data_IF_221000109084
#
_entry.id   IF_221000109084
#
_cell.length_a   1.000
_cell.length_b   1.000
_cell.length_c   1.000
_cell.angle_alpha   90.00
_cell.angle_beta   90.00
_cell.angle_gamma   90.00
#
_symmetry.space_group_name_H-M   'P 1'
#
loop_
_entity.id
_entity.type
_entity.pdbx_description
1 polymer ?
#
# COMPACT_ATOMS: atom_id res chain seq x y z
N UNK A 1 -63.26 -0.70 34.57
CA UNK A 1 -63.40 0.01 33.15
C UNK A 1 -62.24 0.61 32.83
N UNK A 2 -61.75 -0.02 31.00
CA UNK A 2 -61.76 0.92 30.24
C UNK A 2 -59.81 1.39 30.06
N UNK A 3 -59.20 1.32 29.35
CA UNK A 3 -58.99 1.05 27.77
C UNK A 3 -57.70 0.34 27.46
N UNK A 4 -58.45 -0.67 27.00
CA UNK A 4 -57.86 -1.72 25.88
C UNK A 4 -57.71 -1.09 24.46
N UNK A 5 -56.97 -0.40 23.94
CA UNK A 5 -56.48 0.07 22.41
C UNK A 5 -55.40 1.34 22.19
N UNK A 6 -54.75 1.15 22.48
CA UNK A 6 -53.22 2.31 21.90
C UNK A 6 -52.05 1.70 21.74
N UNK A 7 -52.26 0.41 21.73
CA UNK A 7 -50.54 -0.22 21.09
C UNK A 7 -50.70 -0.84 20.05
N UNK A 8 -51.31 -0.41 19.06
CA UNK A 8 -50.70 -1.02 17.39
C UNK A 8 -50.18 0.12 16.34
N UNK A 9 -49.21 0.11 16.40
CA UNK A 9 -48.80 0.83 15.26
C UNK A 9 -47.66 1.74 15.54
N UNK A 10 -46.51 1.53 16.12
CA UNK A 10 -45.68 2.54 15.88
C UNK A 10 -44.04 2.25 15.81
N UNK A 11 -44.28 1.43 14.33
CA UNK A 11 -42.80 0.59 13.62
C UNK A 11 -42.25 2.49 13.39
N UNK A 12 -41.76 2.62 14.46
CA UNK A 12 -40.59 4.18 14.66
C UNK A 12 -39.67 3.85 13.22
N UNK A 13 -40.12 4.60 11.97
CA UNK A 13 -38.79 4.64 11.66
C UNK A 13 -37.55 5.11 11.56
N UNK A 14 -36.45 4.65 11.89
CA UNK A 14 -35.14 4.97 12.18
C UNK A 14 -34.54 5.87 11.56
N UNK A 15 -34.54 6.96 11.81
CA UNK A 15 -34.60 8.68 11.68
C UNK A 15 -32.78 8.24 11.21
N UNK A 16 -32.01 8.08 9.68
CA UNK A 16 -31.65 7.94 9.44
C UNK A 16 -30.24 9.17 9.87
N UNK A 17 -29.99 8.55 11.51
CA UNK A 17 -28.66 10.15 12.07
C UNK A 17 -27.47 10.31 11.15
N UNK A 18 -27.21 11.47 11.34
CA UNK A 18 -25.62 11.72 10.46
C UNK A 18 -24.68 11.02 11.37
N UNK A 19 -25.06 10.93 12.60
CA UNK A 19 -24.11 10.57 13.63
C UNK A 19 -24.08 8.91 13.07
N UNK A 20 -24.72 7.94 12.14
CA UNK A 20 -24.52 6.88 11.56
C UNK A 20 -23.39 6.18 11.14
N UNK A 21 -22.92 7.42 10.56
CA UNK A 21 -21.07 7.50 9.69
C UNK A 21 -20.04 7.53 10.79
N UNK A 22 -20.09 8.28 11.86
CA UNK A 22 -19.36 8.24 12.60
C UNK A 22 -19.31 6.88 13.85
N UNK A 23 -20.00 6.26 13.64
CA UNK A 23 -20.27 4.70 14.94
C UNK A 23 -19.37 4.07 13.78
N UNK A 24 -18.39 3.17 13.86
CA UNK A 24 -18.37 1.92 13.43
C UNK A 24 -19.69 1.15 13.23
N UNK A 25 -20.01 0.45 14.04
CA UNK A 25 -21.47 -0.36 13.85
C UNK A 25 -22.82 0.40 13.44
N UNK A 26 -22.46 1.67 13.14
CA UNK A 26 -23.48 2.33 12.03
C UNK A 26 -23.97 1.93 11.11
N UNK A 27 -25.22 2.34 10.95
CA UNK A 27 -26.06 1.81 9.47
C UNK A 27 -26.68 2.93 8.54
N UNK A 28 -25.08 3.47 7.88
CA UNK A 28 -25.88 4.74 7.18
C UNK A 28 -26.89 4.29 6.30
N UNK A 29 -28.01 4.97 5.44
CA UNK A 29 -28.35 4.54 4.09
C UNK A 29 -27.31 4.19 3.03
N UNK A 30 -27.35 3.69 1.78
CA UNK A 30 -27.02 3.23 0.70
C UNK A 30 -26.61 4.61 0.44
N UNK A 31 -27.33 5.31 0.19
CA UNK A 31 -27.08 6.55 -0.86
C UNK A 31 -26.18 7.73 0.40
N UNK A 32 -26.03 7.29 1.85
CA UNK A 32 -24.62 8.16 2.28
C UNK A 32 -23.83 7.61 2.12
N UNK A 33 -23.56 6.30 2.43
CA UNK A 33 -22.50 5.66 2.39
C UNK A 33 -21.56 5.45 1.27
N UNK A 34 -22.32 5.57 0.04
CA UNK A 34 -21.86 5.17 -1.53
C UNK A 34 -20.66 6.15 -1.59
N UNK A 35 -21.33 7.11 -1.83
CA UNK A 35 -20.19 8.31 -2.35
C UNK A 35 -19.13 8.43 -1.04
N UNK A 36 -18.89 8.12 0.11
CA UNK A 36 -17.79 8.23 0.54
C UNK A 36 -17.11 6.41 0.51
N UNK A 37 -18.18 5.48 0.22
CA UNK A 37 -17.39 4.32 -0.41
C UNK A 37 -16.35 4.25 -2.00
N UNK A 38 -16.83 5.47 -2.65
CA UNK A 38 -15.83 5.64 -3.91
C UNK A 38 -15.14 6.53 -3.83
N UNK A 39 -14.89 7.81 -2.63
CA UNK A 39 -13.74 8.54 -2.38
C UNK A 39 -12.80 7.60 -1.77
N UNK A 40 -12.78 6.26 -1.37
CA UNK A 40 -11.63 5.48 -0.72
C UNK A 40 -11.03 4.77 -2.14
N UNK A 41 -12.14 4.21 -2.72
CA UNK A 41 -11.97 3.42 -3.57
C UNK A 41 -10.97 4.09 -4.59
N UNK A 42 -11.30 5.48 -4.77
CA UNK A 42 -10.64 6.35 -5.55
C UNK A 42 -9.57 6.99 -5.47
N UNK A 43 -9.02 7.12 -4.15
CA UNK A 43 -7.80 7.08 -3.38
C UNK A 43 -6.87 6.24 -3.41
N UNK A 44 -6.98 4.89 -3.58
CA UNK A 44 -6.50 3.59 -3.57
C UNK A 44 -6.46 2.79 -4.83
N UNK A 45 -7.43 2.61 -5.79
CA UNK A 45 -7.45 1.73 -6.77
C UNK A 45 -6.07 1.96 -7.60
N UNK A 46 -5.61 3.45 -8.01
CA UNK A 46 -4.18 3.65 -8.49
C UNK A 46 -2.65 2.91 -7.67
N UNK A 47 -3.52 3.12 -6.14
CA UNK A 47 -2.07 2.35 -5.57
C UNK A 47 -2.45 0.76 -5.56
N UNK A 48 -3.46 0.24 -6.04
CA UNK A 48 -3.28 -0.97 -5.91
C UNK A 48 -2.71 -1.55 -7.18
N UNK A 49 -3.23 -0.74 -8.37
CA UNK A 49 -2.90 -1.45 -9.67
C UNK A 49 -1.48 -0.69 -10.30
N UNK A 50 -1.05 0.20 -9.76
CA UNK A 50 0.87 0.62 -10.24
C UNK A 50 1.34 -0.52 -9.92
N UNK A 51 1.55 -0.46 -8.95
CA UNK A 51 2.48 -1.64 -8.34
C UNK A 51 2.42 -2.95 -9.16
N UNK A 52 1.28 -3.81 -9.29
CA UNK A 52 1.37 -5.24 -10.43
C UNK A 52 1.13 -4.61 -11.61
N UNK A 53 1.35 -3.15 -12.29
CA UNK A 53 1.76 -3.18 -13.49
C UNK A 53 3.30 -3.08 -13.87
N UNK A 54 3.72 -2.12 -12.71
CA UNK A 54 5.52 -2.19 -12.35
C UNK A 54 5.87 -3.72 -12.82
N UNK A 55 5.60 -4.23 -11.99
CA UNK A 55 5.98 -5.89 -11.27
C UNK A 55 5.97 -6.72 -12.56
N UNK A 56 4.71 -6.86 -13.36
CA UNK A 56 4.19 -7.39 -14.79
C UNK A 56 5.31 -7.03 -15.54
N UNK A 57 5.47 -5.64 -16.26
CA UNK A 57 6.41 -5.30 -16.81
C UNK A 57 8.01 -5.49 -16.29
N UNK A 58 8.52 -5.63 -15.14
CA UNK A 58 9.76 -5.94 -15.10
C UNK A 58 9.77 -7.44 -14.85
N UNK A 59 8.74 -8.37 -15.07
CA UNK A 59 9.11 -9.73 -14.95
C UNK A 59 8.72 -10.26 -16.75
N UNK A 60 8.18 -9.02 -17.25
CA UNK A 60 8.23 -9.22 -18.65
C UNK A 60 6.77 -10.25 -19.17
N UNK A 61 5.80 -10.11 -18.46
CA UNK A 61 4.72 -10.81 -18.38
C UNK A 61 3.45 -10.74 -19.96
N UNK A 62 3.41 -11.48 -20.37
CA UNK A 62 2.26 -11.40 -21.26
C UNK A 62 1.49 -10.51 -20.82
N UNK A 63 0.12 -10.18 -22.42
CA UNK A 63 -0.81 -9.07 -21.85
C UNK A 63 -1.93 -9.63 -21.15
N UNK A 64 -1.96 -11.09 -21.36
CA UNK A 64 -3.06 -11.95 -20.43
C UNK A 64 -2.69 -12.01 -18.56
N UNK A 65 -0.87 -12.55 -18.51
CA UNK A 65 -1.01 -12.98 -17.58
C UNK A 65 -0.59 -11.65 -16.80
N UNK A 66 -0.16 -10.05 -17.43
CA UNK A 66 -0.74 -8.91 -17.01
C UNK A 66 -1.95 -8.62 -16.38
N UNK A 67 -3.05 -9.14 -17.24
CA UNK A 67 -4.66 -9.14 -16.81
C UNK A 67 -4.78 -9.79 -15.51
N UNK A 68 -4.18 -10.94 -15.38
CA UNK A 68 -4.60 -11.73 -14.41
C UNK A 68 -3.85 -11.53 -12.94
N UNK A 69 -2.91 -10.66 -12.99
CA UNK A 69 -1.73 -9.79 -11.76
C UNK A 69 -2.67 -8.70 -11.29
N UNK A 70 -2.88 -7.94 -11.90
CA UNK A 70 -3.51 -6.81 -11.93
C UNK A 70 -5.33 -7.26 -11.27
N UNK A 71 -5.98 -8.63 -11.57
CA UNK A 71 -7.23 -8.82 -11.10
C UNK A 71 -7.05 -9.67 -9.58
N UNK A 72 -5.96 -10.44 -9.35
CA UNK A 72 -5.42 -11.10 -8.19
C UNK A 72 -5.30 -9.50 -7.39
N UNK A 73 -4.54 -8.28 -7.68
CA UNK A 73 -4.33 -7.29 -6.76
C UNK A 73 -5.53 -6.64 -6.28
N UNK A 74 -6.34 -6.93 -7.22
CA UNK A 74 -7.47 -5.62 -6.91
C UNK A 74 -8.30 -7.04 -6.08
N UNK A 75 -8.60 -8.15 -6.49
CA UNK A 75 -9.17 -9.07 -5.63
C UNK A 75 -8.96 -9.29 -4.07
N UNK A 76 -7.21 -9.71 -4.11
CA UNK A 76 -6.60 -9.72 -2.61
C UNK A 76 -6.84 -8.78 -1.88
N UNK A 77 -6.85 -7.02 -2.21
CA UNK A 77 -6.76 -6.05 -1.53
C UNK A 77 -8.40 -6.11 -0.97
N UNK A 78 -9.14 -6.04 -1.37
CA UNK A 78 -10.86 -6.64 -1.20
C UNK A 78 -10.65 -7.40 0.13
N UNK A 79 -10.60 -8.79 -0.31
CA UNK A 79 -10.59 -9.67 0.45
C UNK A 79 -9.51 -8.83 1.97
N UNK A 80 -8.87 -9.15 1.85
CA UNK A 80 -7.66 -8.14 3.20
C UNK A 80 -8.64 -7.13 3.80
N UNK A 81 -8.65 -6.25 3.41
CA UNK A 81 -9.85 -5.29 3.73
C UNK A 81 -10.92 -6.00 4.63
N UNK A 82 -11.30 -6.94 3.73
CA UNK A 82 -12.84 -7.29 4.73
C UNK A 82 -12.30 -8.24 5.87
N UNK A 83 -11.53 -8.95 5.46
CA UNK A 83 -10.61 -9.26 6.96
C UNK A 83 -10.03 -8.46 8.13
N UNK A 84 -9.71 -7.86 7.52
CA UNK A 84 -9.39 -6.27 9.07
C UNK A 84 -10.47 -6.09 9.25
N UNK A 85 -12.18 -5.13 8.55
CA UNK A 85 -13.45 -4.64 9.14
C UNK A 85 -13.94 -5.84 9.73
N UNK A 86 -13.91 -7.08 9.80
CA UNK A 86 -14.86 -8.48 10.49
C UNK A 86 -13.66 -9.20 10.63
N UNK A 87 -13.71 -8.88 11.82
CA UNK A 87 -12.48 -10.07 12.18
C UNK A 87 -12.95 -11.54 12.71
N UNK A 88 -12.32 -12.41 12.39
CA UNK A 88 -12.15 -13.62 12.71
C UNK A 88 -12.00 -14.09 13.81
N UNK A 89 -12.69 -15.37 14.42
CA UNK A 89 -12.88 -15.68 16.18
C UNK A 89 -12.49 -14.31 16.97
N UNK A 90 -13.31 -13.01 16.95
CA UNK A 90 -13.82 -12.28 17.91
C UNK A 90 -13.86 -12.57 19.48
N UNK A 91 -13.30 -12.07 20.19
CA UNK A 91 -13.44 -12.47 21.88
C UNK A 91 -12.50 -13.88 22.21
N UNK A 92 -11.66 -14.17 21.37
CA UNK A 92 -10.41 -15.22 21.53
C UNK A 92 -9.71 -15.08 21.45
N UNK A 93 -8.71 -15.40 22.26
CA UNK A 93 -7.11 -14.91 22.81
C UNK A 93 -6.05 -14.53 21.38
N UNK A 94 -6.66 -15.30 19.89
CA UNK A 94 -6.70 -14.98 18.76
C UNK A 94 -7.34 -14.74 18.16
N UNK A 95 -7.84 -13.25 18.22
CA UNK A 95 -8.72 -12.19 16.65
C UNK A 95 -7.83 -12.22 15.64
N UNK A 96 -8.18 -12.49 14.26
CA UNK A 96 -7.72 -12.24 13.22
C UNK A 96 -8.50 -11.32 12.16
N UNK A 97 -8.06 -10.37 12.49
CA UNK A 97 -8.20 -9.03 11.75
C UNK A 97 -8.41 -7.94 13.18
N UNK A 98 -8.47 -6.62 12.73
CA UNK A 98 -8.76 -4.98 13.93
C UNK A 98 -9.96 -4.83 14.28
N UNK A 99 -10.83 -5.22 13.53
CA UNK A 99 -11.76 -4.65 13.23
C UNK A 99 -12.42 -3.25 12.77
N UNK A 100 -10.84 -2.55 12.81
CA UNK A 100 -11.01 -1.18 12.43
C UNK A 100 -10.90 -0.61 11.19
N UNK A 101 -11.67 0.08 10.99
CA UNK A 101 -12.32 0.79 9.52
C UNK A 101 -10.64 1.24 8.54
N UNK A 102 -10.49 0.02 7.99
CA UNK A 102 -8.87 0.13 7.48
C UNK A 102 -8.64 -0.63 5.59
N UNK A 103 -8.47 0.30 4.84
CA UNK A 103 -8.47 -0.11 3.77
C UNK A 103 -6.86 -0.84 3.45
N UNK A 104 -6.86 -2.09 2.92
CA UNK A 104 -5.80 -2.80 2.80
C UNK A 104 -5.32 -2.69 0.98
N UNK A 105 -4.29 -2.48 0.57
CA UNK A 105 -3.95 -2.81 -0.97
C UNK A 105 -2.19 -3.86 -1.11
N UNK A 106 -1.85 -3.48 -2.49
CA UNK A 106 -0.66 -3.74 -2.72
C UNK A 106 -0.04 -2.42 -2.56
N UNK A 107 1.11 -2.54 -2.24
CA UNK A 107 2.14 -1.81 -1.46
C UNK A 107 3.34 -1.48 -2.53
N UNK A 108 3.33 -0.36 -2.44
CA UNK A 108 4.40 0.44 -3.41
C UNK A 108 5.91 0.06 -2.32
N UNK A 109 5.83 0.21 -1.31
CA UNK A 109 6.68 -0.11 0.22
C UNK A 109 7.45 -1.63 -1.00
N UNK A 110 6.90 -2.46 -1.42
CA UNK A 110 7.81 -3.98 -1.81
C UNK A 110 8.20 -3.86 -3.55
N UNK A 111 7.73 -2.41 -3.74
CA UNK A 111 8.01 -2.41 -5.41
C UNK A 111 9.15 -2.81 -5.77
N UNK A 112 10.41 -1.59 -5.60
CA UNK A 112 11.99 -2.10 -5.90
C UNK A 112 12.02 -3.14 -5.45
N UNK A 113 11.99 -3.93 -4.32
CA UNK A 113 12.35 -4.77 -4.22
C UNK A 113 11.73 -6.27 -5.04
N UNK A 114 10.49 -5.79 -5.31
CA UNK A 114 9.48 -7.30 -6.50
C UNK A 114 10.64 -6.86 -7.67
N UNK A 115 10.59 -5.60 -8.03
CA UNK A 115 11.25 -5.62 -9.65
C UNK A 115 12.36 -5.79 -9.49
N UNK A 116 13.21 -5.67 -8.79
CA UNK A 116 15.06 -6.46 -8.73
C UNK A 116 14.81 -8.04 -8.50
N UNK A 117 13.79 -8.85 -8.17
CA UNK A 117 13.34 -10.05 -8.14
C UNK A 117 12.61 -10.43 -9.54
N UNK A 118 11.75 -9.40 -10.12
CA UNK A 118 10.81 -10.03 -10.99
C UNK A 118 12.00 -9.85 -12.61
N UNK A 119 12.92 -9.41 -12.04
CA UNK A 119 14.22 -9.03 -13.72
C UNK A 119 15.03 -9.91 -13.34
N UNK A 120 15.69 -10.74 -12.21
CA UNK A 120 16.37 -11.86 -11.98
C UNK A 120 15.91 -13.16 -11.95
N UNK A 121 14.47 -13.26 -11.32
CA UNK A 121 13.76 -14.17 -11.46
C UNK A 121 12.56 -14.72 -11.80
N UNK A 122 11.15 -14.51 -11.56
CA UNK A 122 9.61 -14.49 -11.65
C UNK A 122 8.94 -14.05 -10.80
N UNK A 123 7.81 -13.99 -11.09
CA UNK A 123 6.67 -13.67 -10.39
C UNK A 123 6.53 -14.94 -9.56
N UNK A 124 6.51 -16.03 -9.63
CA UNK A 124 6.16 -17.39 -8.58
C UNK A 124 7.75 -17.09 -7.43
N UNK A 125 8.71 -16.43 -7.53
CA UNK A 125 9.67 -16.47 -6.30
C UNK A 125 9.03 -15.07 -5.58
N UNK A 126 8.19 -14.16 -6.01
CA UNK A 126 8.17 -13.14 -5.76
C UNK A 126 7.04 -13.49 -4.46
N UNK A 127 6.02 -14.13 -5.27
CA UNK A 127 5.04 -15.67 -4.15
C UNK A 127 5.46 -16.05 -3.04
N UNK A 128 6.37 -16.70 -3.06
CA UNK A 128 7.37 -17.74 -2.77
C UNK A 128 8.02 -16.81 -1.38
N UNK A 129 8.66 -15.36 -1.48
CA UNK A 129 9.08 -14.79 -0.45
C UNK A 129 8.54 -13.93 0.37
N UNK A 130 6.92 -13.62 -0.41
CA UNK A 130 5.82 -13.12 0.08
C UNK A 130 4.99 -14.37 1.07
N UNK A 131 5.35 -15.58 1.37
CA UNK A 131 4.61 -16.32 2.04
C UNK A 131 5.55 -16.28 3.02
N UNK A 132 6.77 -16.31 3.12
CA UNK A 132 7.80 -16.14 4.13
C UNK A 132 7.40 -14.67 4.99
N UNK A 133 7.23 -13.76 4.24
CA UNK A 133 7.53 -12.45 4.90
C UNK A 133 5.76 -12.68 5.33
N UNK A 134 4.74 -13.33 5.02
CA UNK A 134 3.30 -13.32 5.74
C UNK A 134 3.60 -14.04 7.27
N UNK A 135 4.47 -14.74 7.10
CA UNK A 135 4.84 -16.14 8.34
C UNK A 135 6.36 -14.71 9.75
N UNK A 136 6.70 -14.10 8.43
CA UNK A 136 7.67 -13.14 9.37
C UNK A 136 6.60 -11.99 10.18
N UNK A 137 5.76 -11.33 9.35
CA UNK A 137 4.49 -10.53 9.60
C UNK A 137 3.86 -11.36 11.02
N UNK A 138 3.15 -12.50 11.04
CA UNK A 138 3.03 -13.17 12.11
C UNK A 138 3.71 -13.08 13.28
N UNK A 139 5.00 -13.70 13.17
CA UNK A 139 5.92 -13.65 14.04
C UNK A 139 6.24 -12.17 14.76
N UNK A 140 6.23 -10.96 14.08
CA UNK A 140 6.36 -9.80 14.59
C UNK A 140 4.97 -8.98 15.75
N UNK A 141 3.83 -9.81 14.68
CA UNK A 141 2.45 -9.66 15.79
C UNK A 141 2.27 -10.11 17.45
N UNK A 142 2.87 -11.56 17.28
CA UNK A 142 2.78 -12.38 17.83
C UNK A 142 4.08 -11.62 19.18
N UNK A 143 5.03 -11.22 18.76
CA UNK A 143 6.29 -10.25 19.71
C UNK A 143 6.33 -8.72 19.12
N UNK A 144 5.18 -8.26 19.17
CA UNK A 144 5.46 -6.89 18.62
C UNK A 144 6.15 -5.79 19.73
N UNK A 145 5.98 -6.45 21.31
CA UNK A 145 6.49 -5.30 22.33
C UNK A 145 7.77 -5.73 22.14
N UNK A 146 8.52 -6.55 21.94
CA UNK A 146 9.96 -6.83 21.73
C UNK A 146 10.55 -6.16 20.52
N UNK A 147 9.75 -6.15 19.28
CA UNK A 147 10.42 -6.32 18.01
C UNK A 147 10.08 -4.57 17.59
N UNK A 148 9.50 -3.90 18.34
CA UNK A 148 9.11 -2.48 17.98
C UNK A 148 10.63 -1.80 18.45
N UNK A 149 10.94 -2.48 19.40
CA UNK A 149 12.23 -1.49 19.98
C UNK A 149 13.26 -1.30 19.27
N UNK A 150 13.75 -2.37 17.50
CA UNK A 150 14.49 -2.22 16.83
C UNK A 150 14.44 -1.35 15.27
N UNK A 151 12.76 -0.67 15.50
CA UNK A 151 12.68 0.12 14.35
C UNK A 151 11.89 1.37 15.08
N UNK A 152 12.30 2.39 15.38
CA UNK A 152 11.86 3.57 16.36
C UNK A 152 11.28 4.15 15.03
N UNK A 153 11.09 5.47 15.24
CA UNK A 153 10.54 6.22 13.98
C UNK A 153 11.87 6.73 12.67
N UNK A 154 12.85 7.14 13.48
CA UNK A 154 13.98 7.53 12.75
C UNK A 154 14.43 6.35 11.50
N UNK A 155 14.19 4.73 11.89
CA UNK A 155 14.70 3.75 10.90
C UNK A 155 13.69 3.46 10.25
N UNK A 156 12.30 3.59 10.57
CA UNK A 156 11.30 3.45 9.71
C UNK A 156 10.86 3.96 8.65
N UNK A 157 11.88 5.66 9.26
CA UNK A 157 11.47 7.08 8.18
C UNK A 157 12.80 6.93 7.33
N UNK A 158 13.35 6.36 7.82
CA UNK A 158 14.86 6.16 6.80
C UNK A 158 14.36 5.26 6.08
N UNK A 159 13.78 4.03 5.99
CA UNK A 159 13.51 2.82 5.02
C UNK A 159 12.20 3.71 4.14
N UNK A 160 11.36 4.59 4.78
CA UNK A 160 10.07 4.84 4.09
C UNK A 160 10.82 6.14 3.12
N UNK A 161 11.53 6.70 3.54
CA UNK A 161 12.20 7.43 2.97
C UNK A 161 13.31 6.66 1.15
N UNK A 162 14.03 5.68 1.68
CA UNK A 162 14.63 4.74 1.13
C UNK A 162 13.57 4.43 -0.53
N UNK A 163 12.64 3.83 0.00
CA UNK A 163 11.60 3.36 -0.80
C UNK A 163 11.13 4.47 -1.83
N UNK A 164 11.00 5.90 -1.45
CA UNK A 164 10.53 6.87 -2.22
C UNK A 164 11.69 7.28 -3.17
N UNK A 165 12.94 7.60 -2.61
CA UNK A 165 13.75 7.43 -3.96
C UNK A 165 14.11 6.35 -4.96
N UNK A 166 13.62 5.09 -4.29
CA UNK A 166 14.39 4.30 -5.24
C UNK A 166 13.02 3.94 -6.29
N UNK A 167 11.89 4.74 -6.42
CA UNK A 167 10.72 5.03 -7.25
C UNK A 167 10.97 5.78 -8.19
N UNK A 168 11.47 6.74 -8.30
CA UNK A 168 11.73 8.02 -8.59
C UNK A 168 12.61 7.79 -10.27
N UNK A 169 13.43 6.93 -10.25
CA UNK A 169 13.92 6.26 -12.09
C UNK A 169 12.92 5.76 -12.02
N UNK A 170 11.65 4.53 -11.81
CA UNK A 170 10.60 4.10 -12.40
C UNK A 170 10.01 5.23 -12.89
N UNK A 171 9.40 6.27 -12.51
CA UNK A 171 8.42 6.98 -12.79
C UNK A 171 8.92 8.07 -13.57
N UNK A 172 10.38 8.52 -13.67
CA UNK A 172 10.84 8.89 -15.34
C UNK A 172 10.76 8.31 -16.22
N UNK A 173 10.97 6.66 -16.04
CA UNK A 173 11.19 5.84 -17.31
C UNK A 173 9.76 5.60 -17.84
N UNK A 174 8.84 5.57 -16.72
CA UNK A 174 7.25 5.47 -17.26
C UNK A 174 6.96 7.05 -18.06
N UNK A 175 7.17 8.41 -17.08
CA UNK A 175 6.85 9.89 -18.12
C UNK A 175 7.17 9.52 -19.33
N UNK A 176 8.77 8.88 -19.64
CA UNK A 176 9.32 9.27 -21.16
C UNK A 176 8.64 7.82 -22.27
N UNK A 177 7.45 7.34 -21.98
CA UNK A 177 6.99 6.34 -22.07
C UNK A 177 7.20 4.85 -21.98
N UNK A 178 8.03 4.32 -20.95
CA UNK A 178 8.07 3.29 -20.42
C UNK A 178 9.24 2.31 -21.54
N UNK A 179 10.58 1.52 -21.15
CA UNK A 179 12.04 1.40 -21.32
C UNK A 179 11.92 0.35 -22.94
N UNK A 180 10.55 -0.31 -22.47
CA UNK A 180 10.53 -1.22 -23.62
C UNK A 180 9.76 -0.51 -25.06
N UNK A 181 9.56 0.53 -25.03
CA UNK A 181 9.08 1.07 -25.92
C UNK A 181 9.51 1.68 -26.93
N UNK A 182 9.60 1.54 -28.38
CA UNK A 182 10.35 2.32 -30.14
C UNK A 182 10.18 3.98 -29.24
N UNK A 183 9.27 4.44 -28.94
CA UNK A 183 9.56 5.58 -28.65
C UNK A 183 9.39 6.34 -27.33
N UNK A 184 10.18 5.65 -26.94
CA UNK A 184 10.66 6.05 -25.61
C UNK A 184 11.60 7.35 -25.64
N UNK A 185 11.60 8.27 -24.46
CA UNK A 185 12.00 9.70 -24.63
C UNK A 185 11.09 10.34 -25.67
N UNK A 186 10.18 9.98 -26.59
CA UNK A 186 9.21 11.10 -27.53
C UNK A 186 8.77 12.31 -26.99
N UNK A 187 8.35 13.23 -27.50
CA UNK A 187 8.37 14.75 -26.56
C UNK A 187 6.69 14.16 -26.36
N UNK A 188 6.32 14.00 -26.84
CA UNK A 188 4.71 13.00 -26.81
C UNK A 188 4.21 12.75 -25.50
N UNK A 189 5.19 11.57 -25.10
CA UNK A 189 5.26 10.99 -23.90
C UNK A 189 5.36 11.96 -22.83
N UNK A 190 6.63 12.35 -22.90
CA UNK A 190 6.76 13.99 -21.77
C UNK A 190 5.39 14.82 -21.72
N UNK A 191 4.91 15.26 -22.83
CA UNK A 191 3.84 16.26 -22.39
C UNK A 191 2.54 15.43 -21.97
N UNK A 192 2.14 14.76 -22.21
CA UNK A 192 0.75 13.76 -21.58
C UNK A 192 1.30 13.46 -20.47
N UNK A 193 2.59 13.29 -19.95
CA UNK A 193 3.16 13.00 -18.72
C UNK A 193 3.10 14.37 -17.39
N UNK A 194 3.42 15.12 -18.10
CA UNK A 194 3.59 16.47 -17.69
C UNK A 194 2.04 17.14 -17.54
N UNK A 195 1.50 17.15 -18.17
CA UNK A 195 -0.34 17.60 -18.33
C UNK A 195 -0.93 17.04 -17.34
N UNK A 196 -0.88 15.48 -17.12
CA UNK A 196 -1.14 14.83 -16.12
C UNK A 196 -0.63 14.86 -14.67
N UNK A 197 0.70 15.76 -14.83
CA UNK A 197 1.75 15.36 -13.30
C UNK A 197 0.57 17.00 -12.98
N UNK A 198 0.66 18.17 -13.82
CA UNK A 198 -0.03 19.50 -13.67
C UNK A 198 -1.52 19.02 -12.99
N UNK A 199 -2.00 18.97 -13.78
CA UNK A 199 -3.74 18.03 -13.03
C UNK A 199 -3.33 17.76 -11.89
N UNK A 200 -2.66 16.58 -11.43
CA UNK A 200 -2.83 15.80 -10.24
C UNK A 200 -2.47 17.13 -9.26
N UNK A 201 -1.32 17.75 -9.36
CA UNK A 201 -1.07 18.63 -8.38
C UNK A 201 -1.54 19.60 -8.48
N UNK A 202 -2.62 20.59 -9.24
CA UNK A 202 -3.71 21.56 -8.99
C UNK A 202 -4.85 20.76 -8.56
N UNK A 203 -5.23 19.66 -8.67
CA UNK A 203 -6.10 18.84 -7.59
C UNK A 203 -6.29 18.71 -6.32
N UNK A 204 -5.05 18.45 -6.33
CA UNK A 204 -4.60 18.48 -4.76
C UNK A 204 -4.28 19.05 -3.63
N UNK A 205 -4.25 20.38 -4.75
CA UNK A 205 -3.63 21.61 -3.96
C UNK A 205 -5.15 22.54 -3.86
N UNK A 206 -5.89 22.49 -5.24
CA UNK A 206 -7.18 23.89 -5.40
C UNK A 206 -8.21 22.77 -5.06
N UNK A 207 -8.27 21.16 -5.01
CA UNK A 207 -9.26 20.16 -5.15
C UNK A 207 -9.92 20.60 -4.01
N UNK A 208 -11.19 20.98 -3.91
CA UNK A 208 -11.87 20.45 -2.84
C UNK A 208 -12.97 19.29 -2.79
N UNK A 209 -13.39 18.37 -1.73
CA UNK A 209 -14.04 17.14 -1.44
C UNK A 209 -13.35 15.96 -2.73
N UNK A 210 -14.13 15.15 -3.36
CA UNK A 210 -14.09 14.38 -4.24
C UNK A 210 -12.98 14.26 -5.03
N UNK A 211 -12.68 15.71 -5.29
CA UNK A 211 -12.01 16.07 -6.74
C UNK A 211 -10.36 16.18 -6.03
N UNK A 212 -10.06 16.34 -5.08
CA UNK A 212 -8.73 16.16 -4.26
C UNK A 212 -8.44 14.95 -3.94
N UNK A 213 -9.71 14.36 -3.55
CA UNK A 213 -9.49 12.60 -3.02
C UNK A 213 -9.06 11.89 -4.33
N UNK A 214 -9.80 11.83 -5.04
CA UNK A 214 -9.44 11.72 -6.62
C UNK A 214 -8.51 12.46 -7.82
N UNK A 215 -7.69 12.94 -7.22
CA UNK A 215 -7.00 13.88 -8.11
C UNK A 215 -6.14 12.82 -9.21
N UNK A 216 -5.61 11.82 -8.25
CA UNK A 216 -4.83 10.78 -9.78
C UNK A 216 -5.33 10.26 -10.37
N UNK A 217 -6.18 9.71 -9.95
CA UNK A 217 -7.67 8.95 -10.92
C UNK A 217 -8.17 9.56 -12.07
N UNK A 218 -8.87 10.90 -11.72
CA UNK A 218 -8.91 12.40 -12.71
C UNK A 218 -7.55 12.65 -13.76
N UNK A 219 -6.76 12.67 -13.00
CA UNK A 219 -5.33 12.94 -13.93
C UNK A 219 -4.65 11.54 -15.20
N UNK A 220 -5.30 11.03 -14.30
CA UNK A 220 -4.95 9.08 -15.20
C UNK A 220 -6.49 9.27 -16.24
N UNK A 221 -7.01 9.59 -15.83
CA UNK A 221 -8.38 9.57 -16.69
C UNK A 221 -8.17 10.47 -17.95
N UNK A 222 -7.96 11.67 -17.76
CA UNK A 222 -7.80 13.24 -18.46
C UNK A 222 -6.44 12.72 -19.25
N UNK A 223 -5.25 11.97 -18.79
CA UNK A 223 -4.62 11.75 -19.48
C UNK A 223 -4.73 10.49 -20.76
N UNK A 224 -5.53 9.64 -20.03
CA UNK A 224 -5.74 8.77 -20.92
C UNK A 224 -6.60 8.82 -22.33
N UNK A 225 -7.45 9.76 -22.13
CA UNK A 225 -8.23 10.33 -23.30
C UNK A 225 -7.49 11.42 -24.26
N UNK A 226 -6.35 11.83 -23.64
CA UNK A 226 -5.27 12.86 -24.43
C UNK A 226 -4.31 11.66 -25.33
N UNK A 227 -3.99 10.80 -24.72
CA UNK A 227 -3.22 9.71 -24.91
C UNK A 227 -3.81 8.78 -26.21
N UNK A 228 -5.42 8.83 -26.11
CA UNK A 228 -6.32 8.29 -27.67
C UNK A 228 -6.08 9.14 -28.53
N UNK A 229 -5.79 10.67 -28.38
CA UNK A 229 -5.80 11.40 -29.55
C UNK A 229 -4.45 11.27 -30.80
N UNK A 230 -4.02 11.17 -29.49
CA UNK A 230 -2.36 10.88 -30.33
C UNK A 230 -2.38 9.56 -30.20
N UNK A 231 -3.10 8.17 -30.59
CA UNK A 231 -2.85 7.24 -30.97
C UNK A 231 -2.16 6.26 -30.21
N UNK A 232 -1.59 6.52 -29.17
CA UNK A 232 -0.82 5.77 -28.15
C UNK A 232 -1.48 4.49 -27.36
N UNK A 233 -2.84 4.45 -27.38
CA UNK A 233 -3.54 3.30 -26.54
C UNK A 233 -4.18 2.62 -27.49
N UNK A 234 -3.49 0.99 -27.60
CA UNK A 234 -3.85 -0.64 -28.03
C UNK A 234 -4.84 -0.86 -27.46
N UNK A 235 -6.46 -0.92 -27.34
CA UNK A 235 -7.39 -2.03 -26.74
C UNK A 235 -7.32 -3.47 -27.81
N UNK A 236 -6.25 -3.88 -28.25
CA UNK A 236 -6.35 -5.56 -28.15
C UNK A 236 -6.44 -6.04 -27.47
N UNK A 237 -5.92 -6.16 -26.33
CA UNK A 237 -5.94 -6.90 -24.82
C UNK A 237 -7.51 -6.70 -24.50
N UNK A 238 -8.17 -5.50 -24.49
CA UNK A 238 -9.93 -5.63 -24.19
C UNK A 238 -10.61 -6.48 -25.08
N UNK A 239 -10.37 -6.48 -26.57
CA UNK A 239 -11.12 -7.18 -27.56
C UNK A 239 -10.90 -8.58 -27.06
N UNK A 240 -11.72 -9.61 -26.42
CA UNK A 240 -11.90 -11.08 -26.14
C UNK A 240 -11.34 -11.26 -24.61
N UNK A 241 -11.24 -10.54 -23.98
CA UNK A 241 -11.43 -10.37 -22.23
C UNK A 241 -12.75 -11.05 -22.00
N UNK A 242 -12.69 -12.05 -20.81
CA UNK A 242 -14.06 -12.69 -20.49
C UNK A 242 -14.64 -11.28 -19.60
N UNK A 243 -15.72 -11.78 -19.69
CA UNK A 243 -16.96 -10.94 -18.72
C UNK A 243 -16.61 -11.24 -16.96
N UNK A 244 -16.20 -12.12 -16.62
CA UNK A 244 -16.14 -12.59 -15.61
C UNK A 244 -15.00 -13.71 -15.62
N UNK A 245 -14.43 -13.64 -14.11
CA UNK A 245 -13.22 -14.75 -14.00
C UNK A 245 -12.80 -14.45 -12.56
N UNK A 246 -12.79 -15.70 -11.89
CA UNK A 246 -11.76 -15.80 -10.91
C UNK A 246 -10.35 -15.53 -10.73
N UNK A 247 -9.78 -15.59 -10.08
CA UNK A 247 -8.20 -15.53 -10.13
C UNK A 247 -8.17 -16.97 -9.50
N UNK A 248 -7.58 -17.69 -10.63
CA UNK A 248 -6.64 -19.21 -10.05
C UNK A 248 -5.51 -19.60 -9.11
N UNK A 249 -5.79 -19.53 -8.53
CA UNK A 249 -5.01 -20.35 -7.31
C UNK A 249 -3.85 -21.02 -8.00
N UNK A 250 -2.58 -20.79 -7.66
CA UNK A 250 -0.96 -21.07 -7.97
C UNK A 250 -1.07 -20.92 -9.59
N UNK A 251 -1.62 -20.09 -10.36
CA UNK A 251 -1.69 -19.71 -11.80
C UNK A 251 0.04 -19.34 -12.13
N UNK A 252 0.90 -18.44 -11.41
CA UNK A 252 1.90 -18.46 -11.59
C UNK A 252 2.84 -18.99 -10.88
N UNK A 253 2.38 -19.91 -9.94
CA UNK A 253 3.48 -21.09 -9.18
C UNK A 253 3.75 -20.24 -8.06
N UNK A 254 4.36 -20.95 -7.28
CA UNK A 254 5.39 -20.71 -5.99
C UNK A 254 6.73 -21.50 -5.88
N UNK A 255 7.88 -20.35 -5.91
CA UNK A 255 9.09 -20.64 -5.70
C UNK A 255 9.60 -20.19 -4.44
N UNK A 256 10.35 -20.90 -4.26
CA UNK A 256 11.08 -20.16 -2.87
C UNK A 256 12.75 -20.03 -2.71
N UNK A 257 12.73 -18.55 -2.89
CA UNK A 257 14.72 -18.38 -3.52
C UNK A 257 15.20 -17.88 -2.31
N UNK A 258 16.32 -18.44 -1.06
CA UNK A 258 16.90 -17.81 0.35
C UNK A 258 16.75 -16.23 0.28
N UNK A 259 17.48 -15.89 -0.86
CA UNK A 259 18.13 -14.28 -0.88
C UNK A 259 16.54 -13.26 -1.15
N UNK A 260 15.33 -13.68 -1.84
CA UNK A 260 14.21 -12.70 -1.94
C UNK A 260 13.93 -13.22 -1.13
N UNK A 261 13.80 -14.31 -0.42
CA UNK A 261 12.60 -14.83 1.06
C UNK A 261 13.22 -13.84 2.20
N UNK A 262 14.67 -13.20 2.16
CA UNK A 262 15.11 -12.52 3.18
C UNK A 262 14.94 -10.93 2.90
N UNK A 263 15.00 -10.38 2.18
CA UNK A 263 14.55 -9.10 1.47
C UNK A 263 13.58 -8.99 1.66
N UNK A 264 12.38 -10.15 1.28
CA UNK A 264 10.95 -9.27 1.09
C UNK A 264 10.43 -9.99 2.75
N UNK A 265 10.99 -10.68 3.11
CA UNK A 265 10.95 -11.17 4.90
C UNK A 265 11.27 -9.96 5.73
N UNK A 266 12.38 -8.92 5.85
CA UNK A 266 12.38 -8.05 6.44
C UNK A 266 11.15 -6.53 6.18
N UNK A 267 11.16 -6.24 5.14
CA UNK A 267 10.29 -5.24 4.24
C UNK A 267 8.83 -5.79 5.17
N UNK A 268 8.47 -6.82 5.47
CA UNK A 268 7.39 -7.37 6.05
C UNK A 268 7.61 -6.81 7.49
N UNK A 269 8.29 -7.23 8.03
CA UNK A 269 8.79 -6.32 9.00
C UNK A 269 8.45 -5.78 9.43
N UNK A 270 9.24 -4.61 8.96
CA UNK A 270 8.75 -2.76 9.09
C UNK A 270 7.42 -2.76 8.37
N UNK A 271 6.81 -3.01 7.43
CA UNK A 271 5.91 -2.47 7.12
C UNK A 271 4.57 -3.24 8.24
N UNK A 272 4.81 -4.57 9.09
CA UNK A 272 4.34 -4.81 10.45
C UNK A 272 4.60 -3.73 10.94
N UNK A 273 5.13 -3.06 11.35
CA UNK A 273 5.93 -1.90 12.50
C UNK A 273 4.86 -0.52 11.73
N UNK A 274 4.81 -0.04 10.48
CA UNK A 274 4.33 1.02 10.27
C UNK A 274 2.85 0.80 10.38
N UNK A 275 2.46 -0.77 10.05
CA UNK A 275 0.91 -0.53 10.26
C UNK A 275 0.03 -0.23 11.50
N UNK A 276 1.46 -0.55 12.61
CA UNK A 276 0.44 0.02 13.67
C UNK A 276 0.84 1.73 14.09
N UNK A 277 1.62 2.23 13.24
CA UNK A 277 1.13 3.46 12.86
C UNK A 277 -0.13 3.90 12.11
N UNK A 278 -0.62 3.24 11.46
CA UNK A 278 -1.53 3.34 10.15
C UNK A 278 -3.20 3.15 11.72
N UNK A 279 -2.84 2.08 12.27
CA UNK A 279 -4.04 1.22 12.95
C UNK A 279 -3.63 2.64 14.30
N UNK A 280 -3.17 3.22 14.75
CA UNK A 280 -2.90 4.24 15.80
C UNK A 280 -4.01 5.56 15.31
N UNK A 281 -3.34 5.91 14.42
CA UNK A 281 -3.21 7.01 13.36
C UNK A 281 -5.28 6.97 13.32
N UNK A 282 -5.95 5.74 12.54
CA UNK A 282 -6.74 5.58 11.93
C UNK A 282 -7.87 5.96 13.93
N UNK A 283 -7.54 5.47 14.81
CA UNK A 283 -8.47 5.43 15.29
C UNK A 283 -7.73 7.06 16.53
N UNK A 284 -7.09 7.31 16.60
CA UNK A 284 -6.79 8.68 16.94
C UNK A 284 -7.35 9.83 16.23
N UNK A 285 -6.92 9.49 14.57
CA UNK A 285 -7.65 10.46 14.11
C UNK A 285 -9.24 10.44 13.82
N UNK A 286 -9.79 9.16 13.45
CA UNK A 286 -10.75 8.78 13.73
C UNK A 286 -12.26 8.88 14.60
N UNK A 287 -11.94 8.34 15.88
CA UNK A 287 -12.35 7.96 16.88
C UNK A 287 -12.14 8.32 18.45
N UNK A 288 -11.32 9.14 18.44
CA UNK A 288 -10.29 10.05 19.13
C UNK A 288 -10.23 9.24 20.40
N UNK A 289 -9.57 8.15 20.47
CA UNK A 289 -9.37 6.81 21.07
C UNK A 289 -8.41 6.13 20.79
N UNK A 290 -7.43 5.74 21.75
CA UNK A 290 -6.19 4.74 21.32
C UNK A 290 -6.46 3.21 20.98
N UNK A 291 -5.58 2.66 19.98
CA UNK A 291 -6.11 1.47 19.60
C UNK A 291 -5.92 0.36 20.95
N UNK A 292 -6.60 -0.45 20.92
CA UNK A 292 -6.38 -1.30 21.90
C UNK A 292 -5.43 -2.97 21.51
N UNK A 293 -4.43 -3.12 22.62
CA UNK A 293 -3.72 -4.48 21.83
C UNK A 293 -4.17 -5.04 21.26
N UNK A 294 -5.43 -5.89 21.18
CA UNK A 294 -6.14 -6.64 20.58
C UNK A 294 -6.22 -6.28 19.18
N UNK A 295 -6.79 -5.14 18.78
CA UNK A 295 -6.92 -4.56 17.84
C UNK A 295 -5.46 -4.61 16.95
N UNK A 296 -4.45 -4.10 17.33
CA UNK A 296 -2.85 -3.90 16.95
C UNK A 296 -2.56 -5.65 16.62
N UNK A 297 -2.64 -6.32 17.58
CA UNK A 297 -2.02 -7.95 17.21
C UNK A 297 -3.09 -8.36 16.35
N UNK A 298 -4.06 -8.40 16.68
CA UNK A 298 -5.53 -9.02 15.40
C UNK A 298 -4.76 -8.03 13.94
N UNK A 299 -4.33 -7.01 13.91
CA UNK A 299 -4.37 -6.33 12.90
C UNK A 299 -3.40 -6.86 12.06
N UNK A 300 -2.25 -7.07 12.57
CA UNK A 300 -1.12 -7.99 12.02
C UNK A 300 -0.82 -9.06 12.03
N UNK A 301 -1.93 -10.01 12.59
CA UNK A 301 -2.20 -11.40 12.53
C UNK A 301 -2.62 -11.34 11.25
N UNK A 302 -3.81 -10.44 11.05
CA UNK A 302 -4.58 -10.68 9.60
C UNK A 302 -3.77 -10.26 8.54
N UNK A 303 -2.31 -9.10 8.88
CA UNK A 303 -1.95 -9.12 7.41
C UNK A 303 -0.78 -9.98 7.17
N UNK A 304 -0.44 -10.87 8.10
CA UNK A 304 0.40 -11.92 7.55
C UNK A 304 -0.53 -13.08 7.36
N UNK A 305 -1.74 -13.57 7.94
CA UNK A 305 -2.04 -14.08 7.02
C UNK A 305 -2.74 -14.12 6.08
N UNK A 306 -3.29 -12.72 5.62
CA UNK A 306 -3.76 -12.47 4.59
C UNK A 306 -2.85 -12.49 3.34
N UNK A 307 -1.36 -11.93 3.35
CA UNK A 307 -0.36 -11.77 2.34
C UNK A 307 -0.05 -13.25 2.25
N UNK A 308 -0.05 -14.90 3.34
CA UNK A 308 0.30 -15.77 2.85
C UNK A 308 -0.85 -16.35 2.15
N UNK A 309 -2.46 -16.02 2.48
CA UNK A 309 -3.23 -16.55 1.72
C UNK A 309 -3.43 -16.02 -0.29
N UNK A 310 -2.96 -14.47 0.06
CA UNK A 310 -3.07 -13.63 -1.01
C UNK A 310 -2.00 -14.09 -2.32
N UNK A 311 -0.97 -14.62 -1.66
CA UNK A 311 0.21 -15.54 -2.50
C UNK A 311 -0.58 -16.60 -3.24
N UNK A 312 -1.04 -16.71 -2.28
CA UNK A 312 -1.67 -18.42 -3.50
C UNK A 312 -2.40 -18.13 -4.50
N UNK A 313 -3.49 -16.83 -4.26
CA UNK A 313 -4.31 -16.24 -5.50
C UNK A 313 -2.97 -15.01 -6.58
N UNK A 314 -2.07 -15.18 -6.29
CA UNK A 314 -0.92 -14.64 -7.37
C UNK A 314 -1.16 -12.88 -7.01
N UNK A 315 -1.91 -12.55 -5.84
CA UNK A 315 -1.62 -11.16 -4.92
C UNK A 315 -0.84 -10.48 -4.26
N UNK A 316 0.20 -9.98 -5.05
CA UNK A 316 1.21 -9.38 -4.93
C UNK A 316 1.13 -8.70 -3.31
N UNK A 317 2.11 -8.49 -2.49
CA UNK A 317 2.54 -8.32 -1.20
C UNK A 317 1.68 -7.04 -0.73
N UNK A 318 0.60 -6.92 0.13
CA UNK A 318 -0.59 -5.93 0.74
C UNK A 318 -0.04 -4.84 2.10
N UNK A 319 -0.29 -4.05 2.23
CA UNK A 319 -0.30 -3.52 3.28
C UNK A 319 -1.26 -2.66 3.62
N UNK A 320 -2.01 -1.73 4.84
CA UNK A 320 -2.05 -0.63 5.19
C UNK A 320 -2.19 0.64 4.59
N UNK A 321 -3.03 1.27 3.99
CA UNK A 321 -3.09 2.43 2.80
C UNK A 321 -3.52 3.99 3.99
N UNK A 322 -2.42 4.46 4.38
CA UNK A 322 -2.25 5.48 4.97
C UNK A 322 -2.83 7.05 4.22
N UNK A 323 -3.16 6.93 2.87
CA UNK A 323 -4.04 8.03 2.12
C UNK A 323 -5.52 7.34 2.93
N UNK A 324 -6.03 6.31 2.56
CA UNK A 324 -7.08 6.29 3.39
C UNK A 324 -7.09 6.13 5.08
N UNK A 325 -6.13 6.21 5.40
CA UNK A 325 -6.23 7.06 6.88
C UNK A 325 -6.45 8.17 7.06
N UNK A 326 -5.85 9.12 6.00
CA UNK A 326 -5.63 10.58 6.06
C UNK A 326 -7.43 10.57 5.66
N UNK A 327 -8.05 10.06 5.34
CA UNK A 327 -9.88 10.43 4.72
C UNK A 327 -10.51 10.23 6.05
N UNK A 328 -9.69 8.85 6.63
CA UNK A 328 -10.38 8.60 8.03
C UNK A 328 -10.63 10.25 9.06
N UNK A 329 -9.16 10.17 9.20
CA UNK A 329 -8.72 11.01 10.11
C UNK A 329 -9.48 12.59 9.87
N UNK A 330 -9.56 12.96 8.51
CA UNK A 330 -10.23 14.31 8.04
C UNK A 330 -11.51 14.15 8.10
N UNK A 331 -12.37 13.06 7.57
CA UNK A 331 -13.84 13.21 7.81
C UNK A 331 -14.65 12.21 8.76
N UNK A 332 -13.57 11.78 10.03
CA UNK A 332 -14.35 10.99 10.89
C UNK A 332 -15.00 9.91 10.25
N UNK A 333 -15.73 9.60 9.50
CA UNK A 333 -15.83 8.21 8.91
C UNK A 333 -15.64 7.62 9.31
N UNK A 334 -16.49 6.36 10.09
CA UNK A 334 -15.71 5.63 10.34
C UNK A 334 -16.78 4.14 10.41
N UNK A 335 -17.91 4.30 10.12
CA UNK A 335 -19.18 3.11 9.58
C UNK A 335 -18.12 2.20 8.99
N UNK A 336 -18.65 0.71 9.53
CA UNK A 336 -17.75 -0.12 8.67
C UNK A 336 -18.16 -0.16 7.49
N UNK A 337 -19.93 0.35 7.06
CA UNK A 337 -20.43 -0.30 5.81
C UNK A 337 -20.10 0.58 4.56
N UNK A 338 -19.28 1.20 5.27
CA UNK A 338 -18.71 2.50 3.61
C UNK A 338 -17.31 1.79 3.62
N UNK A 339 -16.25 1.35 4.35
CA UNK A 339 -15.11 0.43 3.98
C UNK A 339 -15.59 -0.84 2.98
N UNK A 340 -16.69 -1.62 3.72
CA UNK A 340 -17.22 -2.66 3.35
C UNK A 340 -17.82 -2.40 1.60
N UNK A 341 -18.46 -1.55 1.42
CA UNK A 341 -18.66 -0.99 0.31
C UNK A 341 -17.58 -0.56 -0.90
N UNK A 342 -16.81 -0.09 -0.16
CA UNK A 342 -15.76 -0.12 -1.15
C UNK A 342 -14.58 -1.12 -1.24
N UNK A 343 -14.51 -1.87 -0.34
CA UNK A 343 -14.04 -3.60 -0.34
C UNK A 343 -14.86 -4.48 -1.59
N UNK A 344 -16.14 -4.43 -1.68
CA UNK A 344 -17.42 -4.78 -2.54
C UNK A 344 -16.74 -4.68 -3.82
N UNK A 345 -16.37 -2.95 -4.11
CA UNK A 345 -16.37 -2.65 -5.42
C UNK A 345 -14.99 -2.83 -5.91
N UNK A 346 -14.08 -2.88 -5.30
CA UNK A 346 -12.51 -3.70 -5.50
C UNK A 346 -12.96 -4.86 -6.10
N UNK A 347 -13.79 -6.00 -5.16
CA UNK A 347 -13.87 -7.21 -5.25
C UNK A 347 -14.68 -7.55 -6.73
N UNK A 348 -15.82 -6.97 -6.98
CA UNK A 348 -16.15 -6.92 -8.67
C UNK A 348 -15.18 -6.26 -9.33
N UNK A 349 -14.67 -5.50 -9.39
CA UNK A 349 -13.28 -4.91 -10.31
C UNK A 349 -12.42 -5.92 -10.55
N UNK A 350 -11.83 -6.72 -9.50
CA UNK A 350 -11.04 -7.88 -9.29
C UNK A 350 -11.89 -9.41 -10.13
N UNK A 351 -12.96 -9.29 -10.24
CA UNK A 351 -13.63 -10.11 -10.62
C UNK A 351 -13.99 -10.01 -12.51
N UNK A 352 -14.22 -9.03 -12.87
CA UNK A 352 -14.29 -8.83 -14.12
C UNK A 352 -12.69 -7.98 -14.88
N UNK A 353 -12.43 -9.33 -15.49
CA UNK A 353 -10.65 -9.43 -16.48
C UNK A 353 -11.17 -7.88 -17.52
N UNK A 354 -12.76 -7.54 -17.53
CA UNK A 354 -12.46 -6.27 -19.13
C UNK A 354 -12.52 -5.22 -18.22
N UNK A 355 -12.34 -5.25 -16.99
CA UNK A 355 -11.04 -3.57 -16.11
C UNK A 355 -10.35 -4.00 -15.87
N UNK A 356 -9.63 -5.23 -15.94
CA UNK A 356 -8.34 -4.77 -15.48
C UNK A 356 -7.51 -5.04 -16.95
N UNK A 357 -8.61 -5.42 -18.09
CA UNK A 357 -7.64 -5.05 -19.47
C UNK A 357 -7.72 -3.57 -19.67
N UNK A 358 -8.38 -2.96 -19.58
CA UNK A 358 -8.30 -1.47 -19.70
C UNK A 358 -7.71 -1.31 -18.46
N UNK A 359 -7.30 -1.46 -18.04
CA UNK A 359 -6.10 -1.04 -16.76
C UNK A 359 -4.95 -1.22 -17.50
N UNK A 360 -4.37 -2.13 -18.60
CA UNK A 360 -2.90 -2.22 -19.02
C UNK A 360 -3.26 -1.64 -20.20
N UNK A 361 -4.13 -1.49 -20.84
CA UNK A 361 -4.14 -0.62 -21.91
C UNK A 361 -3.08 0.85 -21.52
N UNK A 362 -3.60 1.36 -20.61
CA UNK A 362 -3.06 3.07 -19.45
C UNK A 362 -1.74 2.93 -20.67
N UNK A 363 -1.03 3.91 -20.88
CA UNK A 363 0.27 4.60 -21.86
C UNK A 363 1.35 5.11 -20.07
N UNK A 364 2.28 4.00 -20.51
CA UNK A 364 3.08 4.57 -19.17
C UNK A 364 3.54 5.88 -18.92
N UNK A 365 3.32 6.56 -20.14
CA UNK A 365 3.49 7.99 -19.40
C UNK A 365 2.05 8.93 -18.97
N UNK A 366 0.90 8.08 -19.10
CA UNK A 366 -0.03 9.00 -18.12
C UNK A 366 0.29 8.38 -16.99
N UNK A 367 0.85 6.94 -16.46
CA UNK A 367 1.18 6.25 -15.31
C UNK A 367 2.20 6.73 -14.52
N UNK A 368 3.21 7.31 -15.28
CA UNK A 368 4.45 7.83 -14.72
C UNK A 368 4.23 9.19 -14.43
N UNK A 369 3.59 10.28 -15.06
CA UNK A 369 2.74 11.63 -14.11
C UNK A 369 2.13 11.78 -13.32
N UNK A 370 1.15 10.68 -13.49
CA UNK A 370 0.38 10.53 -11.98
C UNK A 370 1.15 9.92 -10.71
N UNK A 371 2.08 8.61 -10.49
CA UNK A 371 2.56 8.14 -9.99
C UNK A 371 4.28 8.73 -9.19
N UNK A 372 4.71 10.03 -9.96
CA UNK A 372 5.66 10.48 -9.23
C UNK A 372 5.71 11.31 -8.18
N UNK A 373 4.14 11.85 -8.29
CA UNK A 373 3.42 12.39 -7.09
C UNK A 373 3.57 11.50 -5.75
N UNK A 374 3.09 10.15 -6.41
CA UNK A 374 2.80 9.23 -4.82
C UNK A 374 4.05 9.03 -4.42
N UNK A 375 4.99 9.01 -5.53
CA UNK A 375 6.42 8.58 -4.92
C UNK A 375 6.82 9.56 -4.22
N UNK A 376 6.86 11.18 -4.56
CA UNK A 376 7.24 11.99 -3.59
C UNK A 376 6.73 12.26 -2.69
N UNK A 377 5.13 11.75 -2.27
CA UNK A 377 4.60 11.89 -1.06
C UNK A 377 5.07 10.60 -0.31
N UNK A 378 5.74 9.51 -0.31
CA UNK A 378 6.03 8.97 -0.16
C UNK A 378 7.44 8.98 0.60
N UNK A 379 8.38 9.87 -0.05
CA UNK A 379 9.83 10.30 0.15
C UNK A 379 9.17 11.37 1.58
N UNK A 380 8.50 12.10 1.32
CA UNK A 380 8.00 12.90 2.68
C UNK A 380 7.61 12.68 3.98
N UNK A 381 6.91 11.47 3.28
CA UNK A 381 6.78 10.78 4.58
C UNK A 381 7.90 10.47 5.22
N UNK A 382 8.66 9.82 4.42
CA UNK A 382 9.86 9.21 5.14
C UNK A 382 10.24 10.72 6.00
N UNK A 383 10.60 11.65 5.64
CA UNK A 383 11.26 12.98 6.06
C UNK A 383 10.70 12.87 7.32
N UNK A 384 9.52 13.09 7.30
CA UNK A 384 8.14 13.76 8.89
C UNK A 384 8.36 12.52 9.30
N UNK A 385 8.97 11.38 9.29
CA UNK A 385 9.33 10.48 10.28
C UNK A 385 10.58 10.41 10.88
N UNK A 386 11.46 10.62 10.08
CA UNK A 386 13.18 10.80 10.38
C UNK A 386 13.17 12.54 11.50
N UNK A 387 12.18 13.45 11.19
CA UNK A 387 11.81 14.54 11.59
C UNK A 387 11.44 14.70 12.75
N UNK A 388 10.23 13.66 13.69
CA UNK A 388 10.14 13.14 14.40
C UNK A 388 11.04 13.19 15.85
N UNK A 389 12.40 12.98 15.58
CA UNK A 389 13.19 12.54 16.08
C UNK A 389 14.82 13.98 15.94
N UNK A 390 15.24 14.10 16.88
CA UNK A 390 16.35 15.49 16.92
C UNK A 390 17.40 14.58 15.70
N UNK A 391 17.86 15.93 14.81
CA UNK A 391 18.43 15.49 13.80
C UNK A 391 20.47 15.51 14.55
N UNK A 392 20.63 15.01 15.75
CA UNK A 392 21.96 15.33 16.42
C UNK A 392 23.00 14.14 14.83
N UNK A 393 23.89 14.46 15.46
CA UNK A 393 25.42 14.22 14.69
C UNK A 393 24.95 12.44 14.60
N UNK A 394 24.43 12.11 15.66
CA UNK A 394 24.46 10.62 15.47
C UNK A 394 23.13 9.97 14.59
N UNK A 395 22.21 10.64 14.43
CA UNK A 395 20.63 10.41 13.75
C UNK A 395 21.06 10.73 12.56
N UNK A 396 21.92 11.84 12.16
CA UNK A 396 22.02 12.50 10.68
C UNK A 396 22.77 11.17 10.03
N UNK A 397 24.05 10.80 10.80
CA UNK A 397 25.04 10.16 10.50
C UNK A 397 24.02 8.47 9.94
N UNK A 398 23.06 8.00 10.90
CA UNK A 398 22.32 6.98 10.84
C UNK A 398 21.66 7.22 8.92
N UNK A 399 20.80 7.72 9.41
CA UNK A 399 20.35 8.31 7.94
C UNK A 399 21.06 8.54 6.51
N UNK A 400 22.28 9.63 6.89
CA UNK A 400 23.00 9.37 5.67
C UNK A 400 23.56 8.43 5.45
N UNK A 401 24.30 7.69 5.78
CA UNK A 401 25.13 6.41 5.54
C UNK A 401 24.32 5.20 5.09
N UNK A 402 22.93 5.32 5.75
CA UNK A 402 21.42 4.14 5.19
C UNK A 402 21.41 4.63 3.45
N UNK A 403 20.95 5.81 3.57
CA UNK A 403 20.66 6.01 2.22
C UNK A 403 21.82 6.18 0.94
N UNK A 404 23.34 6.71 1.86
CA UNK A 404 24.25 6.74 0.95
C UNK A 404 24.68 5.23 0.35
N UNK A 405 24.69 4.40 1.14
CA UNK A 405 24.91 3.07 0.62
C UNK A 405 23.62 2.48 -0.02
N UNK A 406 22.43 2.52 0.34
CA UNK A 406 21.30 1.85 -0.46
C UNK A 406 21.32 2.22 -1.54
N UNK A 407 21.09 3.73 -1.90
CA UNK A 407 20.99 4.13 -3.01
C UNK A 407 22.49 4.35 -4.28
N UNK A 408 23.58 4.34 -3.25
CA UNK A 408 24.80 4.44 -4.14
C UNK A 408 25.24 3.01 -4.76
N UNK A 409 24.94 1.89 -3.76
CA UNK A 409 25.22 0.80 -4.25
C UNK A 409 24.35 0.12 -5.60
N UNK A 410 23.48 0.86 -5.59
CA UNK A 410 22.35 0.22 -6.63
C UNK A 410 22.73 0.98 -8.14
N UNK A 411 23.18 2.10 -7.61
CA UNK A 411 23.74 3.05 -8.97
C UNK A 411 25.34 2.44 -9.38
N UNK A 412 25.71 2.29 -8.84
CA UNK A 412 27.23 1.80 -9.06
C UNK A 412 26.99 -0.19 -9.18
N UNK A 413 26.22 -0.53 -10.16
CA UNK A 413 26.04 -2.18 -10.00
C UNK A 413 27.37 -3.04 -10.13
N UNK A 414 28.43 -2.96 -10.67
CA UNK A 414 29.53 -3.10 -10.80
C UNK A 414 30.22 -2.99 -9.30
N UNK A 415 29.91 -2.71 -8.44
CA UNK A 415 30.45 -2.85 -7.51
C UNK A 415 30.97 -3.74 -6.73
N UNK A 416 29.36 -4.84 -6.87
CA UNK A 416 29.18 -5.57 -6.33
C UNK A 416 29.31 -7.36 -7.03
N UNK A 417 30.11 -6.73 -8.26
CA UNK A 417 30.14 -8.05 -8.99
C UNK A 417 31.14 -9.30 -9.16
N UNK A 418 32.21 -8.92 -8.08
CA UNK A 418 32.76 -10.14 -7.65
C UNK A 418 32.20 -10.74 -6.09
N UNK A 419 31.12 -10.23 -6.04
CA UNK A 419 30.51 -10.99 -4.98
C UNK A 419 29.82 -11.96 -5.05
N UNK A 420 29.73 -13.08 -4.37
CA UNK A 420 28.43 -14.13 -4.05
C UNK A 420 27.05 -13.45 -4.39
N UNK A 421 26.46 -14.62 -5.58
CA UNK A 421 25.30 -14.23 -6.44
C UNK A 421 23.76 -13.74 -4.85
N UNK A 422 23.95 -14.21 -3.68
CA UNK A 422 22.98 -13.74 -2.73
C UNK A 422 23.62 -12.40 -2.29
N UNK A 423 24.88 -11.75 -2.36
CA UNK A 423 24.86 -10.67 -1.78
C UNK A 423 24.16 -9.59 -2.88
N UNK A 424 24.63 -10.14 -4.34
CA UNK A 424 24.30 -9.14 -5.24
C UNK A 424 22.55 -9.09 -5.38
N UNK A 425 22.35 -9.97 -5.03
CA UNK A 425 20.52 -9.94 -5.02
C UNK A 425 19.74 -9.62 -3.61
N UNK A 426 20.05 -8.77 -2.45
CA UNK A 426 19.55 -9.26 -1.94
C UNK A 426 20.41 -7.06 -1.43
N UNK A 427 21.54 -7.13 -1.66
CA UNK A 427 22.17 -5.66 -1.15
C UNK A 427 22.51 -4.98 -2.48
N UNK A 428 22.37 -5.73 -3.77
CA UNK A 428 22.90 -4.86 -4.88
C UNK A 428 21.96 -4.23 -5.50
N UNK A 429 20.53 -5.14 -5.55
CA UNK A 429 19.59 -4.61 -6.06
C UNK A 429 18.25 -3.98 -5.81
N UNK A 430 18.11 -4.23 -4.26
CA UNK A 430 17.31 -3.25 -3.80
C UNK A 430 17.72 -2.32 -3.11
N UNK A 431 18.02 -1.36 -2.99
CA UNK A 431 18.15 -0.27 -2.15
C UNK A 431 17.85 0.20 -0.65
N UNK A 432 16.16 -0.11 -0.59
CA UNK A 432 15.66 -0.20 0.64
C UNK A 432 16.31 -1.21 1.37
N UNK A 433 16.76 -2.40 0.86
CA UNK A 433 16.97 -3.34 2.18
C UNK A 433 18.45 -3.05 2.36
N UNK A 434 19.41 -2.38 1.68
CA UNK A 434 20.53 -2.19 2.14
C UNK A 434 20.65 -0.95 3.04
N UNK A 435 19.36 0.14 2.80
CA UNK A 435 19.73 0.99 3.92
C UNK A 435 18.79 0.88 5.33
N UNK A 436 17.90 -0.13 4.93
CA UNK A 436 17.61 -0.80 6.33
C UNK A 436 18.40 -1.65 7.14
N UNK A 437 19.37 -2.35 6.62
CA UNK A 437 20.32 -3.07 7.38
C UNK A 437 21.33 -2.10 8.02
N UNK A 438 21.38 -1.20 7.27
CA UNK A 438 22.45 0.05 7.43
C UNK A 438 22.01 0.38 8.69
N UNK A 439 20.50 1.03 8.45
CA UNK A 439 19.78 1.67 9.87
C UNK A 439 19.86 1.14 11.09
N UNK A 440 19.56 -0.27 11.02
CA UNK A 440 19.46 -0.64 12.24
C UNK A 440 20.74 -1.33 12.62
N UNK A 441 21.51 -1.78 11.94
CA UNK A 441 22.92 -1.67 12.55
C UNK A 441 23.65 -0.52 13.07
N UNK A 442 24.03 0.54 12.30
CA UNK A 442 24.01 1.81 12.89
C UNK A 442 23.03 2.29 13.83
N UNK A 443 22.09 2.24 13.99
CA UNK A 443 21.24 2.30 15.32
C UNK A 443 21.80 1.37 16.69
N UNK A 444 22.10 0.20 16.81
CA UNK A 444 22.49 -0.95 17.36
C UNK A 444 23.64 -0.72 18.10
N UNK A 445 25.27 0.11 17.12
CA UNK A 445 26.29 0.41 17.26
C UNK A 445 26.53 1.52 17.53
N UNK A 446 26.32 2.91 17.38
CA UNK A 446 26.27 3.81 17.37
C UNK A 446 26.07 4.29 19.52
N UNK A 447 26.56 5.17 19.81
CA UNK A 447 26.58 5.25 21.12
C UNK A 447 24.87 6.19 21.30
N UNK A 448 23.92 6.30 21.99
CA UNK A 448 22.78 7.06 22.40
C UNK A 448 23.84 8.57 23.27
N UNK A 449 22.84 9.36 22.75
CA UNK A 449 23.24 10.28 23.65
C UNK A 449 23.13 10.95 24.80
N UNK A 450 23.58 10.98 26.04
CA UNK A 450 23.44 10.35 27.86
C UNK A 450 22.31 11.50 27.66
N UNK A 451 21.58 11.32 28.15
CA UNK A 451 20.18 12.12 28.58
C UNK A 451 18.78 11.84 27.42
N UNK A 452 18.92 11.16 26.53
CA UNK A 452 17.83 10.41 25.80
C UNK A 452 17.07 9.36 26.36
N UNK A 453 17.28 8.73 28.39
CA UNK A 453 15.73 8.27 28.13
C UNK A 453 14.64 8.65 28.05
N UNK A 454 13.79 8.32 27.28
CA UNK A 454 12.46 9.07 27.47
C UNK A 454 12.18 7.76 28.57
N UNK A 455 11.66 8.96 29.14
CA UNK A 455 10.66 8.08 30.56
C UNK A 455 9.61 7.80 29.89
N UNK A 456 9.57 6.45 30.24
CA UNK A 456 7.74 6.29 30.19
C UNK A 456 7.07 7.18 30.80
N UNK A 457 6.08 7.97 29.53
CA UNK A 457 5.16 8.55 30.72
C UNK A 457 4.48 7.45 31.43
N UNK A 458 4.66 8.24 33.07
CA UNK A 458 4.05 7.33 33.81
C UNK A 458 2.42 7.85 33.82
N UNK A 459 1.92 6.78 34.03
CA UNK A 459 0.14 6.85 34.13
C UNK A 459 0.22 7.76 35.54
N UNK A 460 0.18 8.95 35.23
CA UNK A 460 -0.68 9.94 36.73
C UNK A 460 -2.34 9.22 36.72
N UNK A 461 -2.21 8.26 37.29
CA UNK A 461 -3.71 8.47 37.78
C UNK A 461 -3.77 9.17 38.34
N UNK A 462 -5.04 10.16 38.62
CA UNK A 462 -5.84 10.80 39.70
C UNK A 462 -7.11 10.85 38.60
#
# INVERSE_FOLDING_TARGET
KMNSKEDLGRKKGRRLSADDLFNMEGKPSFLQAFPLSLQHVAAMIVGCVTPAIIVANAAGLSDSDSVILIQAALFVSALTTLLQLYPLFHGRAYAIGSGLPMIMGISFAYVPTMQAIATQYDVATILGAQIVGGIVALLVGLFIKQIRKFFPPLITGTVVFAIGLSLYPTAINYMAGGTSNEHYGAWQNWLVAIIVLCIVTYLNHYGKGIFKLASILIGIIIGYVISIFFGMVDFSSVIGASLISIPQPLHFGIKFEPSSCVAIGMLFAINAIQAIGDFSATTTGGMDRMPTDEELKGGIVAYGISNVVGAIFGGLPTATYSQNVGIVASTKVVARKVFRIAAVILLVAGLVPVFSAVLTTIPYCVLGGATISVFASITMTGIKLITTQPLDFRNTTIVGLAIALGMGVTQANAALATFPAWVTTIFGKSPVVLAMVTAVVLNLLLPKPKGSAVEPAEEKAE
#
